data_IF_067559960112
#
_entry.id   IF_067559960112
#
_cell.length_a   1.000
_cell.length_b   1.000
_cell.length_c   1.000
_cell.angle_alpha   90.00
_cell.angle_beta   90.00
_cell.angle_gamma   90.00
#
_symmetry.space_group_name_H-M   'P 1'
#
loop_
_entity.id
_entity.type
_entity.pdbx_description
1 polymer ?
#
# COMPACT_ATOMS: atom_id res chain seq x y z
N UNK A 1 -10.82 0.87 -0.72
CA UNK A 1 -9.35 1.06 -1.09
C UNK A 1 -8.34 0.29 -0.32
N UNK A 2 -7.26 0.02 -1.04
CA UNK A 2 -5.80 -0.64 -0.47
C UNK A 2 -4.83 0.13 -0.42
N UNK A 3 -4.64 0.77 0.81
CA UNK A 3 -2.98 1.14 1.01
C UNK A 3 -1.76 0.23 1.29
N UNK A 4 -0.50 0.36 0.31
CA UNK A 4 0.08 -0.55 0.29
C UNK A 4 1.56 0.47 1.09
N UNK A 5 2.22 0.01 2.25
CA UNK A 5 3.72 0.68 2.46
C UNK A 5 4.36 -0.48 2.51
N UNK A 6 5.79 0.63 2.06
CA UNK A 6 6.86 -0.23 0.97
C UNK A 6 6.27 -0.63 0.05
N UNK A 7 5.98 -0.73 -1.34
CA UNK A 7 5.01 -0.91 -1.96
C UNK A 7 6.20 -1.63 -3.00
N UNK A 8 7.55 -0.55 -2.90
CA UNK A 8 8.59 -1.32 -3.74
C UNK A 8 8.15 -0.98 -5.60
N UNK A 9 8.60 -1.64 -6.33
CA UNK A 9 8.30 -2.16 -7.61
C UNK A 9 6.73 -2.09 -7.84
N UNK A 10 5.93 -2.14 -7.31
CA UNK A 10 4.28 -2.44 -7.19
C UNK A 10 3.98 -3.42 -7.47
N UNK A 11 4.39 -4.60 -7.52
CA UNK A 11 3.89 -6.24 -7.44
C UNK A 11 2.08 -6.23 -6.81
N UNK A 12 2.30 -5.73 -5.56
CA UNK A 12 1.07 -6.34 -4.25
C UNK A 12 0.67 -5.23 -5.29
N UNK A 13 0.78 -4.53 -5.75
CA UNK A 13 -0.07 -2.97 -5.47
C UNK A 13 -1.24 -3.49 -6.79
N UNK A 14 -0.71 -3.85 -7.87
CA UNK A 14 -0.90 -4.48 -9.09
C UNK A 14 -2.01 -5.99 -9.11
N UNK A 15 -1.91 -6.73 -7.92
CA UNK A 15 -2.24 -7.59 -7.88
C UNK A 15 -3.55 -7.42 -6.97
N UNK A 16 -3.21 -6.53 -6.06
CA UNK A 16 -4.48 -5.54 -5.26
C UNK A 16 -5.31 -5.28 -6.29
N UNK A 17 -5.09 -4.80 -7.06
CA UNK A 17 -5.76 -3.48 -8.42
C UNK A 17 -6.75 -4.69 -8.95
N UNK A 18 -6.16 -5.64 -9.22
CA UNK A 18 -7.45 -6.85 -9.53
C UNK A 18 -8.50 -7.43 -8.96
N UNK A 19 -8.25 -7.02 -7.31
CA UNK A 19 -9.19 -7.90 -6.12
C UNK A 19 -9.95 -7.00 -6.18
N UNK A 20 -10.10 -5.69 -6.12
CA UNK A 20 -10.50 -4.46 -5.69
C UNK A 20 -11.46 -4.11 -7.16
N UNK A 21 -11.20 -4.31 -8.32
CA UNK A 21 -11.54 -4.20 -9.20
C UNK A 21 -11.90 -3.17 -9.89
N UNK A 22 -12.64 -2.71 -11.29
CA UNK A 22 -12.50 -1.29 -11.74
C UNK A 22 -13.03 -0.06 -10.74
N UNK A 23 -14.01 -0.45 -9.81
CA UNK A 23 -14.31 0.79 -8.68
C UNK A 23 -13.31 1.02 -7.61
N UNK A 24 -12.85 -0.10 -7.39
CA UNK A 24 -11.34 0.11 -6.09
C UNK A 24 -10.06 0.88 -6.68
N UNK A 25 -9.23 1.09 -5.64
CA UNK A 25 -8.75 2.18 -5.78
C UNK A 25 -7.18 1.51 -4.66
N UNK A 26 -6.04 1.98 -5.02
CA UNK A 26 -4.79 1.08 -4.79
C UNK A 26 -3.90 2.27 -4.34
N UNK A 27 -2.95 2.26 -3.75
CA UNK A 27 -2.10 3.15 -3.50
C UNK A 27 -1.06 2.43 -2.79
N UNK A 28 -0.15 2.96 -3.60
CA UNK A 28 1.45 2.57 -3.31
C UNK A 28 2.15 3.43 -2.89
N UNK A 29 2.66 3.66 -1.48
CA UNK A 29 3.98 4.19 -0.94
C UNK A 29 5.23 3.42 -0.84
N UNK A 30 6.38 4.00 -1.71
CA UNK A 30 7.65 3.81 -1.23
C UNK A 30 8.42 4.97 -1.14
N UNK A 31 9.77 5.00 -0.14
CA UNK A 31 10.42 6.16 -0.52
C UNK A 31 11.60 5.84 -1.47
N UNK A 32 11.88 4.96 -2.22
CA UNK A 32 12.71 4.81 -3.30
C UNK A 32 12.22 4.91 -4.23
N UNK A 33 13.33 6.14 -4.90
CA UNK A 33 13.23 7.15 -6.49
C UNK A 33 12.93 5.93 -7.26
N UNK A 34 14.15 5.39 -7.18
CA UNK A 34 13.89 3.94 -8.63
C UNK A 34 13.11 2.77 -8.58
N UNK A 35 12.79 2.91 -7.61
CA UNK A 35 11.76 1.49 -7.32
C UNK A 35 10.30 1.97 -7.87
N UNK A 36 10.04 3.65 -7.51
CA UNK A 36 9.05 4.20 -7.97
C UNK A 36 8.84 4.58 -9.34
N UNK A 37 10.36 4.60 -9.44
CA UNK A 37 10.09 4.53 -11.26
C UNK A 37 9.87 3.43 -11.69
N UNK A 38 10.31 2.45 -11.51
CA UNK A 38 9.90 1.33 -11.96
C UNK A 38 8.33 0.85 -11.92
N UNK A 39 7.53 1.51 -10.60
CA UNK A 39 6.23 0.91 -10.65
C UNK A 39 5.23 2.00 -11.13
N UNK A 40 5.72 3.05 -11.27
CA UNK A 40 5.02 3.78 -12.47
C UNK A 40 5.34 3.64 -13.82
N UNK A 41 6.30 3.40 -14.41
CA UNK A 41 6.57 2.77 -15.32
C UNK A 41 5.79 1.49 -16.31
N UNK A 42 5.38 0.70 -14.89
CA UNK A 42 5.24 -0.50 -15.39
C UNK A 42 3.46 -0.17 -15.20
N UNK A 43 2.62 1.16 -14.27
CA UNK A 43 1.07 1.25 -14.48
C UNK A 43 0.62 1.10 -15.65
N UNK A 44 0.89 2.12 -17.04
CA UNK A 44 -0.13 2.10 -17.96
C UNK A 44 -0.08 0.51 -19.16
N UNK A 45 1.06 -0.21 -18.79
CA UNK A 45 1.38 -1.43 -19.19
C UNK A 45 0.19 -2.12 -18.52
N UNK A 46 0.35 -2.44 -17.18
CA UNK A 46 -0.74 -3.32 -16.26
C UNK A 46 -2.07 -3.02 -16.41
N UNK A 47 -2.55 -1.82 -16.33
CA UNK A 47 -3.95 -0.76 -16.56
C UNK A 47 -4.55 -1.44 -18.05
N UNK A 48 -3.94 -1.36 -18.85
CA UNK A 48 -4.20 -1.98 -20.13
C UNK A 48 -4.63 -3.27 -20.62
N UNK A 49 -3.87 -4.05 -19.67
CA UNK A 49 -3.67 -5.69 -19.38
C UNK A 49 -4.92 -6.29 -18.41
N UNK A 50 -5.24 -5.43 -17.47
CA UNK A 50 -6.33 -5.28 -16.58
C UNK A 50 -7.64 -4.76 -16.95
N UNK A 51 -7.64 -3.64 -18.17
CA UNK A 51 -9.15 -3.24 -18.44
C UNK A 51 -9.24 -2.18 -17.78
N UNK A 52 -8.60 -1.58 -17.06
CA UNK A 52 -8.52 -0.46 -15.73
C UNK A 52 -7.59 0.45 -15.38
N UNK A 53 -7.75 1.75 -15.06
CA UNK A 53 -6.71 2.49 -14.61
C UNK A 53 -6.67 2.56 -12.78
N UNK A 54 -6.49 2.34 -11.43
CA UNK A 54 -6.97 1.99 -10.00
C UNK A 54 -5.34 2.49 -9.78
N UNK A 55 -4.35 2.11 -9.92
CA UNK A 55 -3.45 2.42 -8.94
C UNK A 55 -2.30 3.22 -9.19
N UNK A 56 -2.21 4.33 -8.20
CA UNK A 56 -0.97 4.80 -7.79
C UNK A 56 -0.17 5.28 -7.05
N UNK A 57 1.08 5.31 -7.55
CA UNK A 57 1.81 5.20 -6.47
C UNK A 57 2.61 6.45 -6.21
N UNK A 58 3.41 7.02 -4.78
CA UNK A 58 3.78 8.26 -4.10
C UNK A 58 4.53 7.70 -3.46
N UNK A 59 5.74 8.61 -3.07
CA UNK A 59 6.96 8.86 -2.65
C UNK A 59 6.67 9.86 -1.53
N UNK A 60 6.92 8.50 -0.63
CA UNK A 60 6.33 8.80 1.61
C UNK A 60 7.15 7.76 2.51
N UNK A 61 7.71 8.75 3.16
CA UNK A 61 8.17 7.55 4.46
C UNK A 61 7.13 7.15 5.31
N UNK A 62 6.83 6.11 5.27
CA UNK A 62 5.16 5.09 6.37
C UNK A 62 5.68 5.76 7.94
N UNK A 63 6.59 6.13 8.54
CA UNK A 63 7.08 7.56 9.53
C UNK A 63 6.21 8.81 9.64
N UNK A 64 5.69 9.16 8.29
CA UNK A 64 5.28 10.56 7.91
C UNK A 64 3.83 10.44 8.20
N UNK A 65 3.32 9.33 7.72
CA UNK A 65 1.64 8.94 7.83
C UNK A 65 1.92 9.27 9.67
N UNK A 66 1.09 10.16 10.44
CA UNK A 66 0.90 10.29 11.81
C UNK A 66 0.44 9.26 12.19
N UNK A 67 0.71 8.31 12.78
CA UNK A 67 0.33 7.53 13.55
C UNK A 67 0.44 8.20 15.42
N UNK A 68 -0.76 8.46 15.65
CA UNK A 68 -0.50 8.24 17.10
C UNK A 68 -0.15 7.30 18.09
N UNK A 69 1.17 7.67 18.24
CA UNK A 69 2.15 7.22 19.01
C UNK A 69 0.71 6.42 20.22
N UNK A 70 0.91 7.68 21.14
CA UNK A 70 0.20 7.49 22.29
C UNK A 70 -1.61 6.42 22.05
N UNK A 71 -2.07 6.96 21.11
CA UNK A 71 -3.61 5.85 20.95
C UNK A 71 -2.75 4.29 20.88
N UNK A 72 -1.31 4.32 19.98
CA UNK A 72 -1.33 2.80 19.66
C UNK A 72 -0.27 2.24 20.95
N UNK A 73 -0.19 3.00 21.90
CA UNK A 73 0.72 2.45 23.23
C UNK A 73 -0.58 1.71 23.48
N UNK A 74 -1.63 2.99 23.99
CA UNK A 74 -3.32 2.36 24.91
C UNK A 74 -3.51 1.54 24.41
N UNK A 75 -3.49 1.12 22.79
CA UNK A 75 -4.18 -0.18 22.24
C UNK A 75 -3.63 -1.09 22.91
N UNK A 76 -2.49 -1.35 22.33
CA UNK A 76 -1.43 -2.71 22.34
C UNK A 76 -1.19 -3.03 23.81
N UNK A 77 -1.21 -1.83 24.78
CA UNK A 77 -1.32 -1.96 26.53
C UNK A 77 -2.64 -2.88 26.70
N UNK A 78 -3.69 -2.39 26.47
CA UNK A 78 -5.47 -2.82 26.78
C UNK A 78 -5.55 -4.71 25.90
N UNK A 79 -4.74 -4.16 24.30
CA UNK A 79 -4.70 -5.79 24.07
C UNK A 79 -3.60 -6.33 23.49
N UNK A 80 -2.77 -6.82 24.15
CA UNK A 80 -1.66 -7.19 23.80
C UNK A 80 -1.49 -8.10 22.73
N UNK A 81 -0.75 -8.03 22.01
CA UNK A 81 -0.50 -8.80 20.28
C UNK A 81 0.02 -9.92 20.64
N UNK A 82 -0.63 -11.15 21.01
CA UNK A 82 0.22 -12.17 21.76
C UNK A 82 0.70 -13.31 20.17
N UNK A 83 0.21 -13.05 18.99
CA UNK A 83 0.53 -13.66 17.58
C UNK A 83 0.36 -12.83 17.00
N UNK A 84 0.37 -13.38 15.58
CA UNK A 84 -0.16 -12.59 13.91
C UNK A 84 -1.05 -12.45 13.42
N UNK A 85 -2.28 -13.55 14.33
CA UNK A 85 -3.38 -13.98 13.74
C UNK A 85 -4.35 -12.56 15.13
N UNK A 86 -3.78 -12.00 16.02
CA UNK A 86 -4.25 -10.81 16.21
C UNK A 86 -4.52 -9.72 15.88
N UNK A 87 -4.28 -9.55 14.78
CA UNK A 87 -3.66 -8.01 13.78
C UNK A 87 -4.23 -8.38 12.48
N UNK A 88 -5.11 -9.17 11.66
CA UNK A 88 -5.58 -9.87 10.21
C UNK A 88 -6.86 -9.54 10.45
#
# INVERSE_FOLDING_TARGET
>A
MVLDLGSGTGKICFIAAQGVGPEGRVIGVDTTDDMLAVACDATPKVGKNIGFDNVEFRKGRIQDLRLDLEALEAFVSREPIGDLDGVL
#
